data_IF_920337268817
#
_entry.id   IF_920337268817
#
_cell.length_a   1.000
_cell.length_b   1.000
_cell.length_c   1.000
_cell.angle_alpha   90.00
_cell.angle_beta   90.00
_cell.angle_gamma   90.00
#
_symmetry.space_group_name_H-M   'P 1'
#
loop_
_entity.id
_entity.type
_entity.pdbx_description
1 polymer ?
#
# COMPACT_ATOMS: atom_id res chain seq x y z
N UNK A 1 53.23 -62.15 5.56
CA UNK A 1 52.90 -61.16 5.07
C UNK A 1 51.55 -60.82 4.43
N UNK A 2 50.85 -60.14 5.89
CA UNK A 2 48.89 -60.02 5.67
C UNK A 2 49.45 -58.27 6.59
N UNK A 3 49.09 -57.93 5.20
CA UNK A 3 48.41 -56.32 5.57
C UNK A 3 47.37 -56.19 6.51
N UNK A 4 46.81 -55.81 7.12
CA UNK A 4 45.46 -55.82 7.74
C UNK A 4 45.26 -53.99 7.81
N UNK A 5 44.83 -53.59 6.66
CA UNK A 5 44.06 -52.08 6.59
C UNK A 5 42.84 -51.30 7.15
N UNK A 6 43.29 -50.40 8.43
CA UNK A 6 42.26 -50.25 9.14
C UNK A 6 42.05 -48.37 8.64
N UNK A 7 40.72 -48.92 7.80
CA UNK A 7 39.93 -47.51 7.42
C UNK A 7 38.93 -47.05 8.58
N UNK A 8 39.42 -45.94 8.41
CA UNK A 8 38.90 -44.88 9.69
C UNK A 8 37.49 -44.26 8.47
N UNK A 9 36.42 -43.96 9.17
CA UNK A 9 35.54 -43.33 8.39
C UNK A 9 35.60 -41.81 8.69
N UNK A 10 35.98 -41.14 8.05
CA UNK A 10 35.66 -39.34 8.11
C UNK A 10 34.60 -38.89 8.15
N UNK A 11 34.29 -38.97 9.15
CA UNK A 11 32.78 -37.97 9.60
C UNK A 11 33.05 -36.77 9.10
N UNK A 12 32.11 -36.73 7.80
CA UNK A 12 32.14 -35.21 7.35
C UNK A 12 30.81 -34.20 8.23
N UNK A 13 31.15 -33.58 9.14
CA UNK A 13 30.04 -33.04 10.16
C UNK A 13 29.95 -32.16 8.62
N UNK A 14 28.81 -32.48 8.21
CA UNK A 14 27.77 -31.41 7.42
C UNK A 14 28.02 -29.95 8.52
N UNK A 15 28.70 -28.99 8.44
CA UNK A 15 28.07 -28.02 9.14
C UNK A 15 26.91 -27.15 8.24
N UNK A 16 25.57 -27.83 9.10
CA UNK A 16 24.53 -26.93 9.65
C UNK A 16 25.01 -25.73 9.74
N UNK A 17 24.69 -24.42 8.59
CA UNK A 17 24.54 -23.21 8.70
C UNK A 17 23.74 -23.10 10.25
N UNK A 18 24.00 -22.62 11.24
CA UNK A 18 22.93 -22.04 11.79
C UNK A 18 22.50 -20.76 11.72
N UNK A 19 21.63 -20.45 10.72
CA UNK A 19 20.77 -19.23 10.27
C UNK A 19 21.17 -18.45 11.74
N UNK A 20 21.81 -17.83 11.69
CA UNK A 20 22.24 -16.37 12.70
C UNK A 20 21.49 -15.70 12.65
N UNK A 21 20.56 -15.80 13.78
CA UNK A 21 19.38 -14.94 14.07
C UNK A 21 19.96 -13.58 14.59
N UNK A 22 19.86 -12.42 13.91
CA UNK A 22 20.30 -11.49 14.51
C UNK A 22 19.84 -10.98 16.03
N UNK A 23 19.96 -11.80 17.05
CA UNK A 23 19.59 -11.96 18.34
C UNK A 23 18.98 -9.88 18.73
N UNK A 24 18.09 -9.34 19.31
CA UNK A 24 17.46 -8.08 19.33
C UNK A 24 17.03 -7.11 18.19
N UNK A 25 17.34 -7.86 17.11
CA UNK A 25 16.77 -7.02 15.55
C UNK A 25 14.90 -7.46 15.48
N UNK A 26 14.18 -6.86 14.82
CA UNK A 26 12.91 -6.70 15.08
C UNK A 26 12.68 -5.85 14.04
N UNK A 27 11.99 -6.63 13.12
CA UNK A 27 11.48 -5.34 11.71
C UNK A 27 9.97 -5.59 11.89
N UNK A 28 9.45 -4.47 11.54
CA UNK A 28 8.14 -4.33 11.26
C UNK A 28 7.52 -3.46 9.88
N UNK A 29 7.29 -4.06 9.03
CA UNK A 29 6.63 -3.44 7.56
C UNK A 29 5.06 -3.07 7.99
N UNK A 30 4.75 -2.00 7.67
CA UNK A 30 3.49 -1.86 7.51
C UNK A 30 3.35 -0.96 6.06
N UNK A 31 1.64 -1.20 5.34
CA UNK A 31 1.72 -0.32 3.87
C UNK A 31 0.51 -0.35 3.75
N UNK A 32 0.18 0.23 2.64
CA UNK A 32 -1.24 0.30 2.00
C UNK A 32 -1.49 -0.39 0.76
N UNK A 33 -2.22 -0.57 0.29
CA UNK A 33 -2.98 -1.33 -0.95
C UNK A 33 -4.41 -0.15 -1.45
N UNK A 34 -4.61 0.05 -2.53
CA UNK A 34 -6.01 0.80 -3.16
C UNK A 34 -6.09 -0.09 -4.52
N UNK A 35 -7.40 -0.38 -4.34
CA UNK A 35 -8.37 -0.38 -5.39
C UNK A 35 -9.65 -0.45 -5.31
N UNK A 36 -9.95 0.27 -6.88
CA UNK A 36 -11.61 0.84 -6.99
C UNK A 36 -11.77 -0.69 -8.01
N UNK A 37 -13.35 -1.01 -7.45
CA UNK A 37 -14.05 -1.39 -7.66
C UNK A 37 -15.52 -0.71 -8.17
N UNK A 38 -16.33 -1.49 -9.04
CA UNK A 38 -17.82 -0.86 -9.31
C UNK A 38 -18.42 -1.85 -8.57
N UNK A 39 -19.93 -1.40 -8.63
CA UNK A 39 -21.28 -2.59 -7.99
C UNK A 39 -20.95 -4.09 -7.95
N UNK A 40 -20.49 -4.14 -9.40
CA UNK A 40 -20.14 -5.62 -10.18
C UNK A 40 -18.91 -6.56 -9.48
N UNK A 41 -18.36 -5.21 -8.75
CA UNK A 41 -16.54 -6.06 -8.18
C UNK A 41 -15.86 -6.22 -8.86
N UNK A 42 -16.08 -5.80 -10.46
CA UNK A 42 -14.48 -6.23 -11.20
C UNK A 42 -13.89 -4.54 -10.90
N UNK A 43 -12.58 -5.37 -10.63
CA UNK A 43 -11.82 -3.93 -10.40
C UNK A 43 -11.40 -3.37 -11.56
N UNK A 44 -11.72 -2.09 -11.82
CA UNK A 44 -11.31 -1.30 -12.69
C UNK A 44 -9.68 -0.98 -12.66
N UNK A 45 -9.22 -0.74 -14.24
CA UNK A 45 -8.00 -0.35 -14.21
C UNK A 45 -7.55 1.04 -14.38
N UNK A 46 -7.29 2.00 -13.53
CA UNK A 46 -7.03 3.74 -13.72
C UNK A 46 -5.25 4.27 -13.70
N UNK A 47 -4.97 5.06 -13.74
CA UNK A 47 -3.92 5.97 -13.57
C UNK A 47 -3.81 5.87 -12.08
N UNK A 48 -2.76 5.72 -11.45
CA UNK A 48 -2.68 5.47 -10.06
C UNK A 48 -2.16 6.82 -9.65
N UNK A 49 -1.46 7.72 -10.34
CA UNK A 49 -0.56 8.86 -9.80
C UNK A 49 -0.90 9.96 -11.33
N UNK A 50 -1.82 10.73 -11.36
CA UNK A 50 -2.29 11.48 -12.24
C UNK A 50 -1.64 13.50 -12.06
N UNK A 51 -1.62 13.31 -11.03
CA UNK A 51 -0.75 14.68 -10.46
C UNK A 51 1.03 14.74 -10.75
N UNK A 52 1.09 15.55 -10.24
CA UNK A 52 2.73 15.93 -9.89
C UNK A 52 2.94 14.93 -8.37
N UNK A 53 3.64 14.22 -8.04
CA UNK A 53 4.44 13.27 -7.32
C UNK A 53 3.97 14.35 -5.95
N UNK A 54 3.69 13.24 -5.08
CA UNK A 54 3.04 13.71 -3.76
C UNK A 54 3.92 13.40 -2.68
N UNK A 55 5.14 12.95 -2.94
CA UNK A 55 6.64 12.55 -2.40
C UNK A 55 7.46 13.93 -2.74
N UNK A 56 8.75 14.06 -1.69
CA UNK A 56 10.07 14.39 -1.88
C UNK A 56 10.27 14.38 -3.10
N UNK A 57 10.80 15.29 -3.96
CA UNK A 57 11.85 14.95 -4.30
C UNK A 57 13.62 14.68 -4.72
N UNK A 58 14.19 13.95 -3.11
CA UNK A 58 14.87 13.26 -3.05
C UNK A 58 14.17 11.64 -3.17
N UNK A 59 13.24 11.57 -3.08
CA UNK A 59 12.67 9.61 -3.47
C UNK A 59 13.38 9.50 -4.85
N UNK A 60 13.62 8.46 -4.57
CA UNK A 60 13.96 7.99 -5.97
C UNK A 60 13.02 7.50 -7.13
N UNK A 61 13.02 7.54 -8.25
CA UNK A 61 11.70 7.22 -9.01
C UNK A 61 11.95 6.23 -10.48
N UNK A 62 11.32 4.90 -10.31
CA UNK A 62 11.94 4.19 -11.45
C UNK A 62 10.90 4.54 -12.74
N UNK A 63 10.20 3.36 -13.17
CA UNK A 63 9.16 3.59 -14.09
C UNK A 63 7.83 4.36 -13.66
N UNK A 64 7.69 5.81 -14.06
CA UNK A 64 6.42 6.69 -13.66
C UNK A 64 5.44 6.02 -13.75
N UNK A 65 4.54 5.82 -12.05
CA UNK A 65 3.11 5.15 -12.16
C UNK A 65 2.37 5.92 -13.33
N UNK A 66 2.09 7.58 -13.47
CA UNK A 66 1.71 7.94 -14.60
C UNK A 66 1.12 7.90 -15.68
N UNK A 67 2.28 7.03 -16.21
CA UNK A 67 2.58 6.20 -17.65
C UNK A 67 1.63 5.21 -17.39
N UNK A 68 1.33 4.43 -16.42
CA UNK A 68 0.79 2.87 -16.36
C UNK A 68 -0.46 3.00 -15.72
N UNK A 69 -1.57 2.43 -16.45
CA UNK A 69 -2.97 1.73 -15.87
C UNK A 69 -2.60 0.50 -14.82
N UNK A 70 -3.27 0.53 -13.51
CA UNK A 70 -2.89 -0.70 -12.83
C UNK A 70 -4.53 -0.76 -12.24
N UNK A 71 -4.66 -1.75 -11.56
CA UNK A 71 -6.07 -2.28 -10.61
C UNK A 71 -5.65 -2.47 -9.15
N UNK A 72 -4.17 -2.08 -8.70
CA UNK A 72 -3.75 -2.27 -7.55
C UNK A 72 -2.69 -1.11 -7.54
N UNK A 73 -3.18 0.00 -6.79
CA UNK A 73 -1.71 1.12 -6.31
C UNK A 73 -1.32 0.75 -4.68
N UNK A 74 -0.02 0.33 -5.06
CA UNK A 74 0.47 0.05 -3.55
C UNK A 74 1.27 1.71 -3.23
N UNK A 75 0.44 2.24 -2.05
CA UNK A 75 0.93 3.31 -1.15
C UNK A 75 1.82 3.76 -0.53
N UNK A 76 1.91 3.16 0.56
CA UNK A 76 3.23 3.58 1.60
C UNK A 76 3.83 2.62 2.32
N UNK A 77 4.28 1.39 1.70
CA UNK A 77 4.91 0.24 2.12
C UNK A 77 6.45 1.02 2.76
N UNK A 78 7.00 0.73 4.19
CA UNK A 78 7.81 1.07 4.88
C UNK A 78 8.26 0.03 6.08
N UNK A 79 9.49 -0.28 6.20
CA UNK A 79 10.04 -1.19 6.91
C UNK A 79 11.13 -0.34 8.08
N UNK A 80 10.45 -0.64 9.34
CA UNK A 80 11.20 -0.02 10.86
C UNK A 80 11.94 -1.20 11.33
N UNK A 81 12.84 -0.22 11.64
CA UNK A 81 14.31 -1.70 12.27
C UNK A 81 14.05 -1.05 13.72
N UNK A 82 14.01 -2.48 14.78
CA UNK A 82 14.48 -1.85 16.31
C UNK A 82 15.57 -2.79 16.53
N UNK A 83 17.00 -2.20 17.34
CA UNK A 83 17.78 -3.06 17.63
C UNK A 83 18.39 -2.48 18.74
N UNK A 84 18.85 -2.95 19.87
CA UNK A 84 19.80 -2.41 20.82
C UNK A 84 20.89 -1.83 20.79
N UNK A 85 21.68 -2.66 19.49
CA UNK A 85 22.97 -2.08 19.33
C UNK A 85 23.21 -1.81 17.80
N UNK A 86 24.18 -1.43 17.29
CA UNK A 86 24.64 -0.86 15.81
C UNK A 86 24.41 -2.25 15.17
N UNK A 87 24.03 -2.56 14.45
CA UNK A 87 23.53 -3.91 13.41
C UNK A 87 23.63 -3.09 11.70
N UNK A 88 23.96 -4.35 11.14
CA UNK A 88 23.93 -4.13 9.74
C UNK A 88 22.85 -5.87 8.94
N UNK A 89 21.97 -4.88 8.54
CA UNK A 89 21.44 -6.32 7.44
C UNK A 89 21.33 -5.91 6.02
N UNK A 90 20.99 -6.84 5.12
CA UNK A 90 20.63 -6.93 3.77
C UNK A 90 19.01 -6.99 4.02
N UNK A 91 18.44 -6.55 3.18
CA UNK A 91 17.02 -6.30 2.74
C UNK A 91 16.70 -6.58 1.68
N UNK A 92 15.72 -7.46 1.18
CA UNK A 92 14.83 -7.42 -0.28
C UNK A 92 13.63 -7.74 -0.10
N UNK A 93 13.15 -7.08 -1.12
CA UNK A 93 11.25 -7.04 -1.38
C UNK A 93 11.31 -7.58 -2.66
N UNK A 94 10.24 -8.57 -3.02
CA UNK A 94 10.05 -8.29 -4.52
C UNK A 94 8.22 -8.21 -4.29
N UNK A 95 8.34 -7.90 -5.69
CA UNK A 95 6.87 -7.54 -6.10
C UNK A 95 6.23 -8.30 -7.43
N UNK A 96 5.98 -9.78 -7.21
CA UNK A 96 6.09 -10.57 -8.50
C UNK A 96 4.95 -9.80 -9.39
N UNK A 97 3.32 -9.41 -8.71
CA UNK A 97 2.11 -9.28 -9.20
C UNK A 97 2.13 -7.99 -9.83
N UNK A 98 3.57 -7.15 -10.06
CA UNK A 98 3.71 -5.55 -10.45
C UNK A 98 5.31 -4.75 -10.53
N UNK A 99 5.38 -3.80 -10.22
CA UNK A 99 6.53 -2.58 -10.26
C UNK A 99 6.96 -2.22 -9.36
N UNK A 100 7.69 -1.86 -8.81
CA UNK A 100 8.10 -0.83 -8.04
C UNK A 100 8.56 0.34 -8.55
N UNK A 101 8.01 1.43 -8.24
CA UNK A 101 7.99 2.36 -9.11
C UNK A 101 8.81 4.00 -8.14
N UNK A 102 8.30 3.60 -6.77
CA UNK A 102 9.27 4.78 -5.82
C UNK A 102 9.72 3.79 -4.53
N UNK A 103 11.11 4.41 -4.62
CA UNK A 103 12.02 4.02 -3.34
C UNK A 103 12.99 4.77 -2.51
N UNK A 104 13.10 5.06 -0.96
CA UNK A 104 14.29 5.34 -0.35
C UNK A 104 15.04 4.76 0.81
N UNK A 105 15.74 4.69 1.26
CA UNK A 105 17.16 5.29 0.88
C UNK A 105 17.41 4.56 -0.57
N UNK A 106 18.49 4.85 -0.91
CA UNK A 106 19.43 4.19 -2.31
C UNK A 106 19.10 2.84 -2.48
N UNK A 107 18.79 2.31 -3.16
CA UNK A 107 19.02 0.49 -3.25
C UNK A 107 19.36 -0.19 -4.83
N UNK A 108 19.46 -1.32 -4.76
CA UNK A 108 20.07 -2.01 -5.88
C UNK A 108 17.83 -2.23 -7.25
N UNK A 109 18.43 -1.22 -7.74
CA UNK A 109 16.60 -1.80 -8.61
C UNK A 109 16.50 -2.49 -9.94
N UNK A 110 15.57 -3.30 -10.09
CA UNK A 110 14.87 -4.00 -10.83
C UNK A 110 13.09 -3.60 -10.94
N UNK A 111 12.49 -3.70 -11.73
CA UNK A 111 11.28 -3.41 -12.37
C UNK A 111 10.10 -4.18 -10.91
N UNK A 112 10.57 -5.21 -10.78
CA UNK A 112 9.86 -6.20 -9.58
C UNK A 112 10.39 -6.19 -8.33
N UNK A 113 11.72 -5.47 -8.49
CA UNK A 113 12.41 -6.20 -6.92
C UNK A 113 13.55 -4.63 -6.42
N UNK A 114 13.73 -4.82 -5.45
CA UNK A 114 14.27 -4.13 -4.41
C UNK A 114 15.29 -4.50 -3.85
N UNK A 115 16.47 -4.59 -3.75
CA UNK A 115 17.47 -4.73 -2.74
C UNK A 115 18.52 -3.69 -2.22
N UNK A 116 18.35 -3.55 -0.71
CA UNK A 116 19.30 -3.13 0.20
C UNK A 116 20.73 -3.81 0.74
N UNK A 117 21.52 -3.90 -0.17
CA UNK A 117 22.44 -4.66 0.52
C UNK A 117 23.21 -4.45 1.52
N UNK A 118 23.38 -3.04 2.00
CA UNK A 118 24.31 -2.91 3.62
C UNK A 118 22.89 -1.89 3.91
N UNK A 119 22.75 -2.26 4.85
CA UNK A 119 21.49 -1.09 5.79
C UNK A 119 22.18 -1.16 7.12
N UNK A 120 22.59 -0.06 7.47
CA UNK A 120 23.25 -0.02 9.01
C UNK A 120 22.11 0.84 9.94
N UNK A 121 21.99 0.06 10.94
CA UNK A 121 20.79 0.28 11.26
C UNK A 121 21.49 0.97 13.06
N UNK A 122 21.17 1.86 13.56
CA UNK A 122 22.08 2.72 14.66
C UNK A 122 20.81 3.07 15.49
N UNK A 123 20.59 2.38 16.56
CA UNK A 123 19.64 3.00 17.91
C UNK A 123 20.53 3.87 18.29
N UNK A 124 19.48 4.60 18.82
CA UNK A 124 19.89 6.61 19.49
C UNK A 124 20.72 7.46 18.79
N UNK A 125 21.27 7.00 17.74
CA UNK A 125 21.45 8.28 16.63
C UNK A 125 20.56 9.09 16.32
N UNK A 126 20.69 10.13 16.75
CA UNK A 126 20.18 11.42 15.85
C UNK A 126 21.15 11.93 14.58
N UNK A 127 20.53 12.18 13.94
CA UNK A 127 20.72 12.73 12.45
C UNK A 127 20.01 13.37 11.88
N UNK A 128 20.22 14.69 11.05
CA UNK A 128 19.18 15.03 10.28
C UNK A 128 19.14 14.66 9.03
N UNK A 129 17.35 14.05 9.19
CA UNK A 129 17.06 13.54 7.70
C UNK A 129 16.94 14.55 6.73
N UNK A 130 16.76 13.88 5.60
CA UNK A 130 16.74 14.83 4.50
C UNK A 130 15.00 15.31 4.60
N UNK A 131 14.34 16.94 4.49
CA UNK A 131 13.35 17.54 4.54
C UNK A 131 13.21 18.56 3.56
N UNK A 132 12.17 18.60 2.66
CA UNK A 132 11.91 19.65 2.04
C UNK A 132 11.04 20.49 2.96
N UNK A 133 11.01 21.75 1.98
CA UNK A 133 10.19 22.94 2.40
C UNK A 133 9.07 22.80 2.40
N UNK A 134 8.25 21.87 1.18
CA UNK A 134 7.18 21.27 1.10
C UNK A 134 6.46 20.57 1.75
N UNK A 135 5.37 20.63 2.39
CA UNK A 135 4.70 19.66 3.62
C UNK A 135 4.59 18.17 2.71
N UNK A 136 4.63 16.84 3.11
CA UNK A 136 4.19 15.69 2.65
C UNK A 136 4.10 14.39 3.75
N UNK A 137 3.12 13.46 3.29
CA UNK A 137 2.24 12.83 3.97
C UNK A 137 3.49 11.35 4.24
N UNK A 138 4.61 11.78 3.86
CA UNK A 138 6.02 11.03 3.40
C UNK A 138 6.10 10.95 5.33
N UNK A 139 6.34 12.49 5.05
CA UNK A 139 6.90 12.85 6.94
C UNK A 139 6.28 12.10 7.87
N UNK A 140 4.50 12.05 8.07
CA UNK A 140 3.81 11.22 8.68
C UNK A 140 4.74 9.76 9.41
N UNK A 141 5.70 9.27 8.46
CA UNK A 141 5.37 7.74 8.89
C UNK A 141 7.13 7.61 9.63
N UNK A 142 8.28 9.49 10.18
CA UNK A 142 8.97 9.57 10.58
C UNK A 142 8.34 9.54 12.18
N UNK A 143 7.25 9.58 12.14
CA UNK A 143 6.98 9.77 13.72
C UNK A 143 6.88 8.12 14.85
N UNK A 144 7.70 7.32 14.55
CA UNK A 144 8.01 6.14 15.41
C UNK A 144 8.74 6.08 16.38
N UNK A 145 9.43 5.42 16.98
CA UNK A 145 10.62 5.12 17.78
C UNK A 145 11.74 4.02 17.52
N UNK A 146 11.53 3.72 15.52
CA UNK A 146 12.53 3.24 14.93
C UNK A 146 14.07 3.62 15.01
N UNK A 147 15.05 2.45 14.65
CA UNK A 147 16.33 3.04 14.60
C UNK A 147 16.46 3.76 13.43
N UNK A 148 17.19 4.83 13.71
CA UNK A 148 17.88 4.86 12.02
C UNK A 148 18.83 4.11 11.18
N UNK A 149 18.40 4.00 10.25
CA UNK A 149 18.62 3.85 8.98
C UNK A 149 19.57 4.03 8.46
N UNK A 150 21.30 3.93 7.80
CA UNK A 150 22.23 4.68 6.79
C UNK A 150 22.23 3.40 5.84
N UNK A 151 21.92 4.23 4.43
CA UNK A 151 22.67 3.10 3.44
C UNK A 151 23.46 4.09 2.32
N UNK A 152 24.50 3.58 1.96
CA UNK A 152 25.23 4.14 0.70
C UNK A 152 24.62 4.00 -0.82
N UNK A 153 24.91 5.51 -0.99
CA UNK A 153 24.57 5.79 -2.25
C UNK A 153 25.60 5.38 -3.54
N UNK A 154 27.08 5.23 -2.94
CA UNK A 154 28.54 5.31 -3.79
C UNK A 154 28.85 6.70 -3.49
N UNK A 155 28.47 7.54 -3.26
CA UNK A 155 28.75 9.13 -2.73
C UNK A 155 28.55 9.40 -1.68
N UNK A 156 27.28 9.17 -0.89
CA UNK A 156 26.98 9.70 0.13
C UNK A 156 26.16 8.69 1.19
N UNK A 157 25.88 9.17 2.60
CA UNK A 157 25.17 8.10 3.28
C UNK A 157 23.72 8.70 3.57
N UNK A 158 22.85 8.11 3.01
CA UNK A 158 21.01 8.47 3.35
C UNK A 158 21.02 7.60 4.53
N UNK A 159 19.95 8.49 5.28
CA UNK A 159 19.66 8.56 6.80
C UNK A 159 18.33 8.58 6.11
N UNK A 160 17.25 7.71 6.99
CA UNK A 160 15.88 7.44 6.86
C UNK A 160 15.39 6.51 8.35
N UNK A 161 14.14 6.85 9.09
CA UNK A 161 14.24 6.31 10.01
C UNK A 161 13.48 5.29 9.26
N UNK A 162 13.16 4.42 8.49
CA UNK A 162 12.90 3.36 7.22
C UNK A 162 13.44 3.19 6.02
N UNK A 163 13.05 1.98 5.61
CA UNK A 163 13.46 1.81 4.32
C UNK A 163 12.28 1.94 3.54
N UNK A 164 11.59 2.70 2.53
CA UNK A 164 10.25 3.23 1.68
C UNK A 164 10.56 2.23 0.41
N UNK A 165 9.45 2.18 -0.45
CA UNK A 165 8.76 1.96 -1.40
C UNK A 165 7.67 1.62 -1.59
N UNK A 166 7.49 1.81 -2.84
CA UNK A 166 5.56 2.14 -3.71
C UNK A 166 5.90 1.43 -4.97
N UNK A 167 4.35 1.07 -5.46
CA UNK A 167 4.38 0.10 -6.56
C UNK A 167 3.34 0.34 -7.06
N UNK A 168 2.70 -0.43 -8.18
CA UNK A 168 1.67 -0.83 -9.09
C UNK A 168 1.78 -2.19 -9.03
N UNK A 169 -0.03 -2.49 -9.52
CA UNK A 169 0.14 -3.91 -10.02
C UNK A 169 -1.00 -4.20 -10.49
N UNK A 170 -1.63 -5.48 -11.25
CA UNK A 170 -2.48 -6.49 -11.66
C UNK A 170 -2.77 -7.45 -10.83
N UNK A 171 -2.38 -7.66 -9.58
CA UNK A 171 -2.37 -8.60 -8.57
C UNK A 171 -3.91 -8.92 -8.09
N UNK A 172 -4.68 -9.77 -7.88
CA UNK A 172 -5.32 -9.86 -7.12
C UNK A 172 -4.97 -9.95 -5.65
N UNK A 173 -6.21 -9.64 -5.00
CA UNK A 173 -6.33 -8.75 -3.55
C UNK A 173 -7.64 -10.12 -3.16
N UNK A 174 -7.44 -10.31 -1.30
CA UNK A 174 -8.00 -11.71 -1.10
C UNK A 174 -9.39 -11.74 -1.01
N UNK A 175 -9.86 -10.74 -0.91
CA UNK A 175 -10.85 -10.17 -0.61
C UNK A 175 -11.80 -9.32 -2.37
N UNK A 176 -12.95 -9.70 -2.66
CA UNK A 176 -13.68 -9.14 -3.67
C UNK A 176 -15.08 -8.49 -2.89
N UNK A 177 -15.46 -7.83 -3.46
CA UNK A 177 -16.69 -6.67 -3.45
C UNK A 177 -18.07 -6.73 -4.02
N UNK A 178 -18.86 -7.10 -3.96
CA UNK A 178 -20.31 -6.93 -5.09
C UNK A 178 -21.13 -5.64 -4.01
N UNK A 179 -21.45 -4.74 -4.54
CA UNK A 179 -22.55 -3.81 -4.13
C UNK A 179 -24.12 -4.42 -4.66
N UNK A 180 -24.77 -4.57 -3.61
CA UNK A 180 -26.25 -5.23 -3.48
C UNK A 180 -27.10 -4.62 -2.94
N UNK A 181 -27.39 -3.24 -3.91
CA UNK A 181 -28.06 -2.01 -3.14
C UNK A 181 -27.81 -1.73 -1.84
N UNK A 182 -28.08 -1.75 -0.60
CA UNK A 182 -27.85 -0.99 0.73
C UNK A 182 -26.60 -2.22 1.16
N UNK A 183 -26.24 -2.99 0.72
CA UNK A 183 -25.53 -4.00 1.07
C UNK A 183 -23.91 -4.58 0.42
N UNK A 184 -23.07 -4.70 1.17
CA UNK A 184 -22.14 -4.85 0.15
C UNK A 184 -21.62 -6.34 0.71
N UNK A 185 -21.47 -7.15 -0.34
CA UNK A 185 -20.91 -8.61 -0.38
C UNK A 185 -19.35 -8.78 -0.33
N UNK A 186 -19.17 -9.48 0.92
CA UNK A 186 -17.77 -9.41 0.80
C UNK A 186 -17.34 -10.83 0.63
N UNK A 187 -17.03 -11.32 -0.60
CA UNK A 187 -16.32 -12.55 -0.55
C UNK A 187 -14.46 -13.00 -0.36
N UNK A 188 -14.34 -13.71 -0.26
CA UNK A 188 -12.82 -14.49 0.51
C UNK A 188 -12.57 -15.78 0.35
N UNK A 189 -11.76 -16.32 -0.17
CA UNK A 189 -11.38 -18.26 -0.26
C UNK A 189 -10.83 -18.39 0.96
N UNK A 190 -10.26 -17.23 2.20
CA UNK A 190 -10.12 -17.62 3.11
C UNK A 190 -10.69 -16.69 4.16
N UNK A 191 -10.14 -16.96 5.70
CA UNK A 191 -10.77 -16.71 7.00
C UNK A 191 -9.56 -14.44 6.30
N UNK A 192 -10.64 -13.62 6.65
CA UNK A 192 -9.76 -12.41 6.47
C UNK A 192 -9.82 -11.92 8.37
N UNK A 193 -11.13 -11.86 8.80
CA UNK A 193 -10.70 -11.20 10.55
C UNK A 193 -11.82 -10.17 9.61
N UNK A 194 -11.44 -8.63 10.63
CA UNK A 194 -11.92 -7.58 11.26
C UNK A 194 -12.48 -6.91 9.29
N UNK A 195 -13.54 -6.47 8.98
CA UNK A 195 -12.92 -5.50 8.13
C UNK A 195 -13.88 -4.18 8.39
N UNK A 196 -13.97 -2.98 7.67
CA UNK A 196 -14.60 -1.76 8.02
C UNK A 196 -14.91 -1.45 7.06
N UNK A 197 -16.53 -1.23 6.81
CA UNK A 197 -17.03 -0.56 5.68
C UNK A 197 -17.84 0.39 6.07
N UNK A 198 -16.92 1.96 5.36
CA UNK A 198 -16.34 3.20 5.61
C UNK A 198 -17.50 3.98 4.51
N UNK A 199 -18.43 4.60 4.95
CA UNK A 199 -19.41 5.85 4.09
C UNK A 199 -19.13 7.17 4.56
N UNK A 200 -18.67 8.04 3.39
CA UNK A 200 -18.69 9.56 3.67
C UNK A 200 -19.66 10.13 2.81
N UNK A 201 -20.64 10.76 3.11
CA UNK A 201 -21.31 11.35 1.97
C UNK A 201 -22.17 12.83 2.55
N UNK A 202 -22.38 14.08 1.63
CA UNK A 202 -22.05 15.07 2.42
C UNK A 202 -21.60 15.81 3.77
N UNK A 203 -20.36 15.10 3.92
CA UNK A 203 -19.92 15.81 5.40
C UNK A 203 -20.08 14.93 6.45
N UNK A 204 -21.81 13.98 6.12
CA UNK A 204 -21.68 12.93 7.26
C UNK A 204 -20.51 11.86 7.19
N UNK A 205 -20.65 10.76 8.27
CA UNK A 205 -19.71 9.78 8.03
C UNK A 205 -20.71 8.85 9.10
N UNK A 206 -20.47 7.19 8.59
CA UNK A 206 -20.76 6.15 9.24
C UNK A 206 -19.92 5.25 9.04
N UNK A 207 -19.98 4.12 9.98
CA UNK A 207 -18.67 3.15 9.90
C UNK A 207 -19.61 1.56 10.31
N UNK A 208 -18.98 0.59 9.57
CA UNK A 208 -20.00 -0.69 9.97
C UNK A 208 -18.20 -1.75 10.53
N UNK A 209 -17.80 -2.36 11.50
CA UNK A 209 -17.14 -3.10 12.09
C UNK A 209 -17.25 -4.59 11.74
N UNK A 210 -17.12 -5.72 11.01
CA UNK A 210 -17.42 -6.93 11.29
C UNK A 210 -16.53 -7.73 10.70
N UNK A 211 -16.20 -9.19 11.69
CA UNK A 211 -15.31 -9.99 10.94
C UNK A 211 -16.04 -10.56 9.57
N UNK A 212 -14.80 -11.20 9.04
CA UNK A 212 -15.42 -11.93 7.77
C UNK A 212 -14.82 -13.11 7.65
N UNK A 213 -15.29 -14.61 7.85
CA UNK A 213 -14.90 -15.81 7.70
C UNK A 213 -14.71 -16.35 6.72
N UNK A 214 -14.56 -17.72 6.11
CA UNK A 214 -14.42 -18.63 5.39
C UNK A 214 -15.69 -18.13 4.90
N UNK A 215 -15.66 -18.10 3.22
CA UNK A 215 -17.24 -18.15 2.98
C UNK A 215 -17.78 -17.13 2.46
N UNK A 216 -16.90 -15.30 3.14
CA UNK A 216 -17.24 -14.09 3.63
C UNK A 216 -18.50 -13.78 4.45
N UNK A 217 -18.77 -12.54 3.87
CA UNK A 217 -19.88 -11.64 4.69
C UNK A 217 -20.96 -10.81 3.54
N UNK A 218 -22.02 -10.40 4.43
CA UNK A 218 -22.68 -9.23 4.51
C UNK A 218 -22.71 -7.77 5.08
N UNK A 219 -22.65 -7.16 4.34
CA UNK A 219 -22.40 -5.99 5.75
C UNK A 219 -23.34 -4.81 5.03
N UNK A 220 -24.20 -4.11 5.92
CA UNK A 220 -25.67 -3.14 5.37
C UNK A 220 -24.11 -2.23 5.78
N UNK A 221 -24.38 -1.31 4.74
CA UNK A 221 -23.97 0.54 4.50
C UNK A 221 -24.24 1.02 5.98
N UNK A 222 -23.49 1.54 6.60
CA UNK A 222 -23.90 2.75 7.56
C UNK A 222 -24.34 3.57 7.75
N UNK A 223 -24.91 3.65 8.75
CA UNK A 223 -26.00 4.78 8.98
C UNK A 223 -25.38 6.12 9.03
N UNK A 224 -25.34 6.87 8.44
CA UNK A 224 -24.60 8.34 8.65
C UNK A 224 -24.78 8.96 9.84
N UNK A 225 -23.95 8.54 11.10
CA UNK A 225 -24.14 9.46 12.19
C UNK A 225 -22.65 9.14 13.22
N UNK A 226 -22.07 8.97 12.79
CA UNK A 226 -20.52 8.37 13.49
C UNK A 226 -19.61 9.67 13.07
N UNK A 227 -18.20 9.94 13.79
CA UNK A 227 -17.08 10.80 13.46
C UNK A 227 -15.77 9.83 13.30
N UNK A 228 -15.06 10.66 12.51
CA UNK A 228 -14.15 10.38 12.10
C UNK A 228 -12.90 10.00 12.84
N UNK A 229 -13.04 10.66 13.96
CA UNK A 229 -12.47 10.21 15.34
C UNK A 229 -12.48 8.76 16.26
N UNK A 230 -14.22 8.61 16.02
CA UNK A 230 -14.30 6.83 16.02
C UNK A 230 -13.88 6.32 15.44
N UNK A 231 -13.69 6.70 14.03
CA UNK A 231 -13.08 5.36 12.96
C UNK A 231 -11.87 5.48 12.88
N UNK A 232 -11.02 6.36 12.99
CA UNK A 232 -9.79 6.30 13.46
C UNK A 232 -9.15 5.10 14.53
N UNK A 233 -10.07 5.70 15.84
CA UNK A 233 -9.55 5.13 16.83
C UNK A 233 -9.90 3.39 17.07
N UNK A 234 -11.09 3.03 15.82
CA UNK A 234 -11.54 1.56 15.68
C UNK A 234 -10.27 1.05 14.51
N UNK A 235 -9.69 1.87 14.05
CA UNK A 235 -8.20 1.69 12.33
C UNK A 235 -6.96 1.41 13.56
N UNK A 236 -7.41 2.43 14.62
CA UNK A 236 -5.61 2.35 15.02
C UNK A 236 -5.52 1.15 15.80
N UNK A 237 -6.76 0.96 16.86
CA UNK A 237 -7.10 -0.33 17.53
C UNK A 237 -7.04 -2.01 16.46
N UNK A 238 -7.40 -1.75 15.57
CA UNK A 238 -7.08 -3.33 14.43
C UNK A 238 -5.77 -3.05 13.83
N UNK A 239 -5.20 -1.80 14.21
CA UNK A 239 -3.89 -2.11 13.13
C UNK A 239 -2.94 -2.69 14.73
N UNK A 240 -2.83 -2.21 15.79
CA UNK A 240 -2.80 -2.70 17.24
C UNK A 240 -2.80 -3.89 17.63
N UNK A 241 -3.78 -4.06 17.11
CA UNK A 241 -4.02 -5.26 17.23
C UNK A 241 -3.47 -6.63 16.87
N UNK A 242 -3.03 -6.45 15.63
CA UNK A 242 -2.04 -7.02 14.35
C UNK A 242 -0.68 -6.84 14.55
N UNK A 243 -0.24 -6.36 15.99
CA UNK A 243 1.31 -6.01 16.55
C UNK A 243 2.16 -4.77 15.98
N UNK A 244 1.06 -3.74 15.46
CA UNK A 244 1.81 -2.61 15.22
C UNK A 244 2.27 -1.99 16.43
N UNK A 245 3.28 -1.03 16.57
CA UNK A 245 3.32 -0.24 17.46
C UNK A 245 2.41 0.69 17.96
N UNK A 246 1.96 1.37 18.67
CA UNK A 246 0.61 2.35 18.83
C UNK A 246 1.36 3.72 17.94
N UNK A 247 2.49 3.84 18.23
CA UNK A 247 3.09 5.57 17.10
C UNK A 247 3.36 4.81 15.53
N UNK A 248 3.41 3.14 15.55
CA UNK A 248 3.65 3.04 14.01
C UNK A 248 2.05 2.90 13.44
N UNK A 249 1.30 2.75 13.76
CA UNK A 249 -0.19 2.66 13.90
C UNK A 249 -0.71 4.12 13.24
N UNK A 250 -0.56 5.11 14.81
CA UNK A 250 -0.85 6.69 14.96
C UNK A 250 -0.09 7.49 13.26
N UNK A 251 1.32 6.65 13.36
CA UNK A 251 2.15 7.44 11.61
C UNK A 251 1.50 7.19 10.93
N UNK A 252 0.95 5.59 10.66
CA UNK A 252 0.20 4.94 9.49
C UNK A 252 -1.00 5.87 8.89
N UNK A 253 -1.71 5.90 9.90
CA UNK A 253 -3.14 7.23 9.72
C UNK A 253 -3.10 7.86 9.55
N UNK A 254 -1.84 8.77 10.20
CA UNK A 254 -1.62 9.79 9.74
C UNK A 254 -1.09 10.25 8.31
N UNK A 255 -0.89 9.24 7.79
CA UNK A 255 -0.26 9.25 6.33
C UNK A 255 -2.19 9.26 5.52
N UNK A 256 -3.13 9.02 5.71
CA UNK A 256 -4.38 8.57 5.32
C UNK A 256 -4.96 10.27 5.16
N UNK A 257 -4.47 11.37 6.11
CA UNK A 257 -4.95 12.45 6.50
C UNK A 257 -6.28 12.94 5.19
N UNK A 258 -5.35 13.44 4.19
CA UNK A 258 -5.58 13.81 3.00
C UNK A 258 -6.75 13.12 2.24
N UNK A 259 -6.29 12.16 1.96
CA UNK A 259 -7.19 11.04 1.17
C UNK A 259 -8.16 9.93 1.22
N UNK A 260 -7.57 9.36 2.13
CA UNK A 260 -8.67 7.93 2.69
C UNK A 260 -10.17 8.33 3.17
N UNK A 261 -10.39 9.31 3.61
CA UNK A 261 -11.47 9.76 4.84
C UNK A 261 -12.32 10.46 3.51
N UNK A 262 -12.18 10.64 2.60
CA UNK A 262 -12.58 11.48 1.73
C UNK A 262 -14.22 10.73 1.13
N UNK A 263 -14.71 12.02 0.21
CA UNK A 263 -16.48 11.57 0.08
C UNK A 263 -16.31 10.15 -0.86
N UNK A 264 -17.50 9.02 -0.54
CA UNK A 264 -17.37 7.72 -1.08
C UNK A 264 -18.02 6.57 0.01
N UNK A 265 -17.76 5.33 -0.52
CA UNK A 265 -18.07 4.11 0.19
C UNK A 265 -16.81 3.17 -0.26
N UNK A 266 -16.17 2.58 0.77
CA UNK A 266 -14.89 1.85 0.33
C UNK A 266 -15.13 0.55 2.00
N UNK A 267 -14.03 -0.02 1.56
CA UNK A 267 -13.52 -1.42 2.75
C UNK A 267 -12.28 -1.31 2.96
N UNK A 268 -12.14 -1.17 4.24
CA UNK A 268 -10.39 -1.49 5.04
C UNK A 268 -10.66 -2.76 5.40
N UNK A 269 -9.41 -3.39 5.25
CA UNK A 269 -9.46 -4.89 5.73
C UNK A 269 -7.45 -4.91 5.67
N UNK A 270 -7.05 -5.54 6.98
CA UNK A 270 -5.55 -5.37 6.83
C UNK A 270 -5.39 -7.47 6.12
N UNK A 271 -4.67 -7.15 5.72
CA UNK A 271 -4.51 -8.47 4.72
C UNK A 271 -3.84 -9.27 5.72
N UNK A 272 -4.41 -10.85 5.20
CA UNK A 272 -4.07 -12.34 5.77
C UNK A 272 -2.10 -12.34 5.57
N UNK A 273 -1.74 -12.77 6.63
CA UNK A 273 -0.13 -12.68 6.65
C UNK A 273 0.14 -13.47 5.42
N UNK A 274 -0.20 -15.24 5.15
CA UNK A 274 0.00 -15.86 3.59
C UNK A 274 0.10 -14.85 2.46
N UNK A 275 -1.28 -14.01 2.49
CA UNK A 275 -1.43 -13.24 1.54
C UNK A 275 -0.74 -12.16 0.88
N UNK A 276 -0.14 -11.41 2.38
CA UNK A 276 0.84 -10.20 2.69
C UNK A 276 1.84 -10.89 1.79
N UNK A 277 3.12 -12.20 2.55
CA UNK A 277 4.13 -12.86 1.96
C UNK A 277 4.41 -13.19 1.08
N UNK A 278 2.85 -13.50 -0.36
CA UNK A 278 2.66 -13.64 -0.95
C UNK A 278 2.60 -12.62 -2.37
N UNK A 279 1.82 -11.61 -1.73
CA UNK A 279 2.11 -10.65 -2.73
C UNK A 279 3.17 -9.64 -2.75
N UNK A 280 3.49 -9.59 -1.48
CA UNK A 280 5.61 -9.11 -1.02
C UNK A 280 6.40 -10.57 -0.72
N UNK A 281 6.99 -10.63 -1.63
CA UNK A 281 7.98 -11.70 -0.87
C UNK A 281 8.90 -11.07 0.04
N UNK A 282 9.43 -10.93 1.40
CA UNK A 282 10.25 -10.04 1.98
C UNK A 282 11.52 -10.67 2.63
N UNK A 283 12.92 -11.12 2.32
CA UNK A 283 14.03 -11.36 2.59
C UNK A 283 14.80 -10.49 3.56
N UNK A 284 15.38 -10.45 4.98
CA UNK A 284 16.31 -9.93 5.56
C UNK A 284 17.21 -10.72 5.86
N UNK A 285 18.58 -10.58 5.91
CA UNK A 285 19.67 -11.18 6.49
C UNK A 285 20.71 -10.14 7.54
N UNK A 286 21.22 -10.67 8.54
CA UNK A 286 20.56 -11.59 9.57
C UNK A 286 19.00 -11.88 9.51
N UNK A 287 18.81 -12.87 10.00
CA UNK A 287 17.21 -13.12 10.57
C UNK A 287 16.87 -12.30 11.40
N UNK A 288 15.98 -11.22 11.18
CA UNK A 288 15.12 -10.86 12.53
C UNK A 288 14.79 -11.56 13.52
N UNK A 289 14.74 -11.32 15.28
CA UNK A 289 14.43 -12.35 16.03
C UNK A 289 12.55 -12.17 15.65
N UNK A 290 12.46 -10.71 15.57
CA UNK A 290 10.47 -10.62 15.38
C UNK A 290 10.64 -9.99 13.82
N UNK A 291 9.04 -10.51 13.34
CA UNK A 291 8.94 -9.87 12.21
C UNK A 291 7.24 -9.68 11.92
N UNK A 292 6.92 -8.15 12.13
CA UNK A 292 5.73 -8.22 12.31
C UNK A 292 5.91 -7.23 10.73
N UNK A 293 4.24 -8.02 10.19
CA UNK A 293 3.66 -7.18 8.41
C UNK A 293 2.63 -6.97 8.74
N UNK A 294 1.85 -5.09 8.04
CA UNK A 294 0.43 -4.90 8.59
C UNK A 294 0.45 -4.68 7.31
N UNK A 295 -0.47 -5.20 6.55
CA UNK A 295 -0.59 -4.51 5.05
C UNK A 295 -1.80 -4.13 5.46
N UNK A 296 -2.92 -2.60 4.87
CA UNK A 296 -3.69 -2.15 5.06
C UNK A 296 -4.03 -2.21 3.25
N UNK A 297 -5.62 -3.28 3.25
CA UNK A 297 -6.06 -2.79 1.85
C UNK A 297 -7.39 -1.93 1.86
N UNK A 298 -7.85 -0.96 0.87
CA UNK A 298 -8.43 -0.11 0.50
C UNK A 298 -8.78 -0.43 -0.66
N UNK A 299 -10.25 -0.92 -0.76
CA UNK A 299 -11.23 -0.82 -2.30
C UNK A 299 -12.06 -0.18 -1.76
N UNK A 300 -11.77 0.89 -2.95
CA UNK A 300 -13.31 1.96 -3.28
C UNK A 300 -14.25 1.54 -3.90
N UNK A 301 -15.35 1.39 -3.49
CA UNK A 301 -16.65 1.42 -4.32
C UNK A 301 -17.34 2.52 -5.10
N UNK A 302 -17.08 2.42 -6.04
CA UNK A 302 -17.91 3.16 -7.47
C UNK A 302 -19.26 3.22 -7.23
N UNK A 303 -20.09 3.57 -6.30
CA UNK A 303 -21.42 3.70 -6.53
C UNK A 303 -22.63 4.00 -7.82
N UNK A 304 -23.77 3.40 -8.03
CA UNK A 304 -24.67 3.69 -9.39
C UNK A 304 -24.98 4.88 -9.15
N UNK A 305 -24.87 5.88 -7.50
CA UNK A 305 -25.53 7.06 -7.72
C UNK A 305 -24.01 7.96 -8.06
N UNK A 306 -23.20 7.66 -7.97
CA UNK A 306 -21.42 8.32 -8.49
C UNK A 306 -22.11 8.17 -10.13
N UNK A 307 -22.00 7.05 -10.13
CA UNK A 307 -22.07 7.19 -11.89
C UNK A 307 -23.54 7.51 -12.60
N UNK A 308 -24.67 7.40 -12.40
CA UNK A 308 -25.81 8.50 -12.59
C UNK A 308 -25.28 10.16 -12.12
N UNK A 309 -24.69 10.58 -11.34
CA UNK A 309 -24.53 11.89 -10.90
C UNK A 309 -23.37 12.21 -12.19
N UNK A 310 -22.13 11.84 -12.30
CA UNK A 310 -21.33 11.91 -13.15
C UNK A 310 -21.73 11.90 -14.53
N UNK A 311 -22.76 10.92 -15.48
CA UNK A 311 -23.46 10.95 -16.22
C UNK A 311 -24.72 12.26 -16.73
N UNK A 312 -24.89 12.60 -15.29
CA UNK A 312 -26.28 13.65 -15.41
C UNK A 312 -25.40 15.22 -15.73
N UNK A 313 -24.12 15.21 -15.11
CA UNK A 313 -23.58 16.56 -15.26
C UNK A 313 -22.69 16.90 -16.48
N UNK A 314 -22.27 15.40 -17.25
CA UNK A 314 -21.87 14.98 -18.34
C UNK A 314 -23.07 15.23 -19.84
N UNK A 315 -23.95 15.45 -18.98
CA UNK A 315 -25.07 15.42 -19.85
C UNK A 315 -25.66 17.15 -20.32
N UNK A 316 -25.79 17.46 -19.03
CA UNK A 316 -25.88 19.02 -18.66
C UNK A 316 -24.94 19.92 -19.08
N UNK A 317 -23.33 19.41 -19.26
CA UNK A 317 -22.38 19.95 -19.71
C UNK A 317 -21.85 20.70 -18.27
N UNK A 318 -22.35 20.45 -17.09
CA UNK A 318 -21.59 21.40 -16.10
C UNK A 318 -19.96 21.78 -15.96
N UNK A 319 -19.59 22.75 -15.01
CA UNK A 319 -18.04 23.23 -15.55
C UNK A 319 -17.75 22.49 -14.02
N UNK A 320 -18.78 22.26 -12.84
CA UNK A 320 -17.88 21.29 -11.59
C UNK A 320 -16.95 19.83 -11.86
N UNK A 321 -16.46 19.80 -10.59
CA UNK A 321 -16.09 18.87 -10.23
C UNK A 321 -16.63 17.74 -10.14
N UNK A 322 -16.69 16.55 -11.22
CA UNK A 322 -17.18 15.29 -11.25
C UNK A 322 -17.09 14.88 -9.91
N UNK A 323 -17.94 13.34 -9.52
CA UNK A 323 -17.86 12.67 -8.23
C UNK A 323 -16.62 11.71 -8.33
N UNK A 324 -16.35 11.31 -7.36
CA UNK A 324 -15.24 10.25 -7.22
C UNK A 324 -13.90 10.53 -7.11
N UNK A 325 -13.78 11.95 -6.33
CA UNK A 325 -12.64 12.64 -6.60
C UNK A 325 -11.07 12.04 -6.92
N UNK A 326 -9.96 11.39 -6.37
CA UNK A 326 -8.91 10.99 -6.82
C UNK A 326 -9.11 9.89 -7.86
N UNK A 327 -10.42 8.93 -8.13
CA UNK A 327 -10.93 8.36 -8.87
C UNK A 327 -11.83 8.70 -10.04
N UNK A 328 -12.15 9.84 -10.14
CA UNK A 328 -12.80 9.75 -11.24
C UNK A 328 -12.38 9.65 -12.73
N UNK A 329 -11.43 9.24 -12.73
CA UNK A 329 -10.82 9.02 -13.84
C UNK A 329 -11.56 7.21 -14.20
N UNK A 330 -11.20 6.92 -12.96
CA UNK A 330 -12.11 4.59 -13.09
C UNK A 330 -13.43 5.13 -13.34
N UNK A 331 -13.98 6.30 -12.23
CA UNK A 331 -15.50 6.52 -13.06
C UNK A 331 -15.48 6.75 -14.53
N UNK A 332 -14.98 7.50 -14.93
CA UNK A 332 -15.65 8.09 -16.16
C UNK A 332 -15.13 6.66 -17.03
N UNK A 333 -14.32 5.84 -17.08
CA UNK A 333 -13.99 4.53 -17.79
C UNK A 333 -15.02 3.96 -17.73
N UNK A 334 -15.56 3.33 -16.23
CA UNK A 334 -16.77 2.39 -16.01
C UNK A 334 -17.97 3.02 -16.85
N UNK A 335 -18.65 4.57 -16.62
CA UNK A 335 -20.05 5.13 -17.65
C UNK A 335 -19.30 4.71 -19.21
N UNK A 336 -18.18 5.20 -19.65
CA UNK A 336 -17.83 5.19 -20.86
C UNK A 336 -17.92 3.53 -21.32
N UNK A 337 -17.95 2.18 -20.58
CA UNK A 337 -18.19 1.02 -21.16
C UNK A 337 -19.17 0.83 -20.94
N UNK A 338 -20.14 1.57 -20.09
CA UNK A 338 -21.47 0.73 -19.81
C UNK A 338 -22.70 1.58 -20.56
N UNK A 339 -22.23 2.64 -20.84
CA UNK A 339 -23.06 3.41 -21.40
C UNK A 339 -23.33 3.05 -23.11
N UNK A 340 -24.65 3.24 -23.50
CA UNK A 340 -25.06 3.41 -25.12
C UNK A 340 -25.08 4.34 -25.77
N UNK A 341 -24.89 5.55 -25.14
CA UNK A 341 -25.15 7.15 -25.51
C UNK A 341 -23.74 7.42 -26.24
N UNK A 342 -24.04 7.29 -27.48
CA UNK A 342 -22.50 7.58 -28.54
C UNK A 342 -22.02 9.11 -28.13
N UNK A 343 -22.64 9.82 -27.95
CA UNK A 343 -22.13 11.45 -27.81
C UNK A 343 -21.80 11.73 -26.13
N UNK A 344 -22.19 10.74 -24.93
CA UNK A 344 -21.64 10.78 -24.06
C UNK A 344 -20.44 9.85 -23.97
N UNK A 345 -20.15 8.81 -24.28
CA UNK A 345 -18.96 7.78 -24.75
C UNK A 345 -17.69 8.94 -25.31
N UNK A 346 -18.23 9.44 -26.48
CA UNK A 346 -17.23 10.33 -27.32
C UNK A 346 -16.65 11.42 -26.48
N UNK A 347 -17.54 12.61 -26.19
CA UNK A 347 -17.31 13.58 -24.49
C UNK A 347 -16.10 12.70 -23.89
N UNK A 348 -16.56 11.83 -22.95
CA UNK A 348 -15.47 11.16 -22.14
C UNK A 348 -14.24 10.55 -22.67
N UNK A 349 -14.00 10.30 -23.79
CA UNK A 349 -12.88 9.72 -24.12
C UNK A 349 -12.34 11.14 -24.56
N UNK A 350 -12.77 12.22 -24.84
CA UNK A 350 -11.74 13.81 -24.82
C UNK A 350 -11.56 13.85 -23.71
N UNK A 351 -12.47 13.67 -22.37
CA UNK A 351 -11.79 14.23 -21.29
C UNK A 351 -10.75 13.19 -20.63
N UNK A 352 -10.55 11.88 -20.63
CA UNK A 352 -9.71 10.87 -20.77
C UNK A 352 -8.30 11.68 -21.56
N UNK A 353 -8.64 11.64 -23.06
CA UNK A 353 -7.66 12.43 -23.37
C UNK A 353 -6.78 13.27 -23.33
N UNK A 354 -7.78 14.83 -22.81
CA UNK A 354 -7.05 15.60 -22.77
C UNK A 354 -6.10 15.82 -20.92
N UNK A 355 -7.04 15.32 -20.46
CA UNK A 355 -5.89 14.98 -19.04
C UNK A 355 -4.95 14.08 -19.48
N UNK A 356 -4.62 13.19 -20.11
CA UNK A 356 -2.87 12.80 -20.32
C UNK A 356 -2.27 13.19 -21.01
N UNK A 357 -2.69 14.43 -21.92
CA UNK A 357 -1.87 15.24 -22.42
C UNK A 357 -0.95 16.73 -21.76
N UNK A 358 -2.16 16.86 -20.59
CA UNK A 358 -1.48 17.32 -19.66
C UNK A 358 -0.36 17.46 -18.57
N UNK A 359 -0.39 15.88 -18.95
CA UNK A 359 1.02 15.41 -18.17
C UNK A 359 2.56 15.74 -18.62
N UNK A 360 2.68 15.87 -19.87
CA UNK A 360 3.86 16.04 -20.70
C UNK A 360 4.53 17.99 -20.29
N UNK A 361 4.77 17.47 -18.96
CA UNK A 361 5.63 19.12 -18.97
C UNK A 361 7.12 18.90 -19.30
N UNK A 362 7.41 19.10 -20.35
CA UNK A 362 8.73 19.60 -21.53
C UNK A 362 9.75 19.92 -19.86
N UNK A 363 10.94 19.30 -19.54
CA UNK A 363 12.01 20.14 -19.10
C UNK A 363 12.38 21.57 -19.63
N UNK A 364 12.83 22.70 -19.28
CA UNK A 364 13.60 23.37 -19.71
C UNK A 364 14.76 23.08 -20.38
#
# INVERSE_FOLDING_TARGET
MMIIARWLPLLLAAGLGMDASAEGLVVHEWGTLTSVVGEDGVPISWHPLRQRSDLPGFVYVGIPKGRQTATVRMETPVLYFYADRETVASVRVDFPGGQITEWYPAAQWAPSRLRWSRVRIRPETASPLRREARDSHYYHARQTDAALVAVGNGAALQHERFLFYRGVGTCRLPVSLRLAGESVEVASGAEVGPVVLFERHGGLVGYRRQDVADGGAFLERPVLGDSLAALRAELQQMLVERGLYPREAAAMLATWDESWFEEGLRLFYILPGPETDALLPLSIDPQPQERVRVLVARIEILTPEMEREAEDRLAAASSGPLPGGRFTEALLRRVRDRTDDVRLRARIRRLLFSEQGGASGAPP
#
